data_IF_298153107631
#
_entry.id   IF_298153107631
#
_cell.length_a   1.000
_cell.length_b   1.000
_cell.length_c   1.000
_cell.angle_alpha   90.00
_cell.angle_beta   90.00
_cell.angle_gamma   90.00
#
_symmetry.space_group_name_H-M   'P 1'
#
loop_
_entity.id
_entity.type
_entity.pdbx_description
1 polymer ?
#
# COMPACT_ATOMS: atom_id res chain seq x y z
N UNK A 1 -24.40 -11.04 0.98
CA UNK A 1 -23.65 -11.79 -0.10
C UNK A 1 -23.89 -11.27 -1.35
N UNK A 2 -23.39 -10.52 -2.36
CA UNK A 2 -23.92 -10.54 -3.29
C UNK A 2 -23.09 -11.22 -4.36
N UNK A 3 -23.07 -12.46 -4.19
CA UNK A 3 -22.91 -13.32 -5.12
C UNK A 3 -21.47 -12.84 -5.61
N UNK A 4 -20.37 -12.28 -5.67
CA UNK A 4 -19.37 -12.21 -5.90
C UNK A 4 -17.98 -13.44 -5.75
N UNK A 5 -17.71 -14.13 -6.65
CA UNK A 5 -16.03 -14.37 -6.02
C UNK A 5 -15.33 -13.47 -5.57
N UNK A 6 -14.31 -14.12 -4.18
CA UNK A 6 -13.15 -13.11 -3.82
C UNK A 6 -12.21 -13.46 -3.20
N UNK A 7 -11.16 -13.14 -3.52
CA UNK A 7 -9.94 -13.41 -3.15
C UNK A 7 -9.08 -12.79 -2.83
N UNK A 8 -8.22 -12.79 -1.61
CA UNK A 8 -7.60 -11.94 -0.97
C UNK A 8 -5.93 -12.13 -1.15
N UNK A 9 -5.27 -11.28 -1.82
CA UNK A 9 -3.96 -11.41 -1.16
C UNK A 9 -3.17 -10.34 -0.25
N UNK A 10 -2.36 -10.84 0.47
CA UNK A 10 -2.13 -10.17 1.64
C UNK A 10 -0.99 -10.81 2.05
N UNK A 11 0.09 -10.01 2.70
CA UNK A 11 0.73 -9.74 3.48
C UNK A 11 1.09 -10.11 4.83
N UNK A 12 2.58 -10.37 5.52
CA UNK A 12 2.48 -10.68 6.83
C UNK A 12 2.43 -9.81 7.35
N UNK A 13 1.33 -9.85 8.98
CA UNK A 13 0.85 -10.83 9.15
C UNK A 13 -0.28 -10.96 8.92
N UNK A 14 -0.54 -12.29 8.39
CA UNK A 14 -2.10 -12.93 7.35
C UNK A 14 -2.99 -12.85 7.97
N UNK A 15 -3.74 -12.25 7.16
CA UNK A 15 -5.61 -12.05 7.58
C UNK A 15 -6.04 -13.31 7.97
N UNK A 16 -6.87 -13.48 8.89
CA UNK A 16 -7.92 -14.92 9.38
C UNK A 16 -9.29 -14.24 8.43
N UNK A 17 -9.52 -14.59 7.55
CA UNK A 17 -10.66 -14.55 6.68
C UNK A 17 -12.01 -15.70 6.80
N UNK A 18 -12.87 -15.09 5.95
CA UNK A 18 -14.15 -15.78 6.43
C UNK A 18 -13.81 -17.39 5.19
N UNK A 19 -13.51 -18.67 5.48
CA UNK A 19 -13.26 -19.82 4.94
C UNK A 19 -13.40 -20.26 3.16
N UNK A 20 -14.81 -19.22 3.17
CA UNK A 20 -15.53 -18.87 1.65
C UNK A 20 -14.17 -18.03 0.40
N UNK A 21 -12.81 -16.74 1.44
CA UNK A 21 -12.23 -16.07 0.94
C UNK A 21 -10.76 -16.64 0.35
N UNK A 22 -10.45 -17.27 -0.61
CA UNK A 22 -9.26 -17.82 -1.27
C UNK A 22 -8.21 -16.23 -0.33
N UNK A 23 -7.32 -16.78 0.15
CA UNK A 23 -6.18 -16.27 0.61
C UNK A 23 -5.17 -16.62 -0.66
N UNK A 24 -4.47 -15.84 -1.04
CA UNK A 24 -3.09 -16.05 -1.87
C UNK A 24 -1.96 -15.03 -0.49
N UNK A 25 -1.10 -15.97 0.06
CA UNK A 25 -0.38 -15.52 1.00
C UNK A 25 0.99 -14.76 -0.08
N UNK A 26 1.91 -13.63 0.52
CA UNK A 26 2.55 -12.81 -0.52
C UNK A 26 3.68 -13.08 1.03
N UNK A 27 4.88 -13.99 1.10
CA UNK A 27 5.40 -13.53 1.97
C UNK A 27 6.39 -12.53 2.06
N UNK A 28 6.60 -11.62 3.13
CA UNK A 28 7.92 -11.05 2.77
C UNK A 28 8.74 -11.12 3.78
N UNK A 29 10.18 -10.21 3.54
CA UNK A 29 11.16 -10.23 4.88
C UNK A 29 10.98 -9.90 6.45
N UNK A 30 9.17 -10.13 6.55
CA UNK A 30 9.10 -9.43 7.88
C UNK A 30 10.01 -8.91 8.82
N UNK A 31 10.17 -7.70 8.40
CA UNK A 31 10.81 -6.19 9.20
C UNK A 31 10.36 -5.84 10.12
N UNK A 32 9.25 -5.88 9.97
CA UNK A 32 7.86 -4.92 11.32
C UNK A 32 7.58 -6.14 12.31
N UNK A 33 7.76 -7.47 12.38
CA UNK A 33 7.01 -8.14 12.95
C UNK A 33 6.97 -7.65 14.27
N UNK A 34 6.48 -8.15 15.54
CA UNK A 34 5.83 -7.77 16.33
C UNK A 34 6.91 -8.69 17.71
N UNK A 35 7.39 -9.48 17.46
CA UNK A 35 8.30 -9.82 18.35
C UNK A 35 10.10 -9.11 18.14
N UNK A 36 10.37 -9.19 16.83
CA UNK A 36 11.58 -8.63 16.63
C UNK A 36 11.52 -7.19 15.59
N UNK A 37 10.71 -5.90 15.98
CA UNK A 37 10.47 -5.03 15.45
C UNK A 37 11.59 -4.34 14.08
N UNK A 38 11.82 -4.28 13.14
CA UNK A 38 12.76 -3.93 12.76
C UNK A 38 14.38 -4.81 12.63
N UNK A 39 14.31 -5.49 12.35
CA UNK A 39 14.66 -6.49 12.26
C UNK A 39 16.18 -6.36 10.63
N UNK A 40 17.40 -6.49 10.91
CA UNK A 40 17.47 -6.90 9.97
C UNK A 40 18.20 -8.08 9.28
N UNK A 41 17.09 -8.59 7.79
CA UNK A 41 16.91 -9.87 7.10
C UNK A 41 18.58 -10.17 7.23
N UNK A 42 18.67 -11.39 6.62
CA UNK A 42 20.17 -12.16 6.55
C UNK A 42 19.65 -12.18 4.92
N UNK A 43 20.78 -12.50 4.51
CA UNK A 43 21.18 -12.08 3.10
C UNK A 43 20.70 -13.73 2.87
N UNK A 44 20.34 -14.69 2.86
CA UNK A 44 20.38 -15.71 2.65
C UNK A 44 18.71 -15.64 2.53
N UNK A 45 18.14 -14.75 3.07
CA UNK A 45 16.20 -14.50 3.10
C UNK A 45 16.05 -14.04 1.71
N UNK A 46 17.45 -13.32 0.80
CA UNK A 46 16.55 -12.33 0.13
C UNK A 46 16.68 -13.57 -1.08
N UNK A 47 15.44 -13.79 -1.70
CA UNK A 47 15.08 -14.56 -2.74
C UNK A 47 14.75 -14.37 -3.92
N UNK A 48 14.31 -12.71 -3.61
CA UNK A 48 13.63 -12.31 -4.77
C UNK A 48 14.18 -10.70 -4.87
N UNK A 49 13.46 -10.34 -6.26
CA UNK A 49 13.56 -8.51 -6.61
C UNK A 49 12.95 -7.84 -5.94
N UNK A 50 11.55 -8.52 -5.00
CA UNK A 50 10.99 -8.12 -4.15
C UNK A 50 11.21 -7.59 -2.64
N UNK A 51 12.47 -8.70 -2.55
CA UNK A 51 13.13 -8.68 -1.09
C UNK A 51 14.50 -7.77 -1.02
N UNK A 52 14.96 -7.64 -2.04
CA UNK A 52 15.54 -6.55 -2.41
C UNK A 52 15.37 -5.51 -2.15
N UNK A 53 14.32 -5.12 -2.96
CA UNK A 53 13.32 -3.59 -3.21
C UNK A 53 13.43 -3.68 -1.16
N UNK A 54 12.87 -4.36 -0.69
CA UNK A 54 12.23 -4.24 0.75
C UNK A 54 13.60 -3.81 1.52
N UNK A 55 14.49 -5.00 1.82
CA UNK A 55 16.07 -4.48 2.54
C UNK A 55 16.50 -3.22 2.10
N UNK A 56 16.65 -2.46 0.75
CA UNK A 56 17.17 -1.57 0.28
C UNK A 56 16.56 -0.36 0.96
N UNK A 57 15.25 -0.57 0.49
CA UNK A 57 13.97 1.00 1.03
C UNK A 57 14.54 0.96 2.48
N UNK A 58 14.28 -0.05 3.37
CA UNK A 58 14.16 -0.29 5.05
C UNK A 58 15.29 0.08 5.63
N UNK A 59 16.83 0.02 4.49
CA UNK A 59 18.12 0.58 4.75
C UNK A 59 18.51 1.70 4.84
N UNK A 60 17.60 2.52 3.71
CA UNK A 60 17.48 3.95 2.92
C UNK A 60 16.57 4.57 4.22
N UNK A 61 16.07 4.04 5.64
CA UNK A 61 15.03 4.88 6.08
C UNK A 61 13.89 4.73 5.82
N UNK A 62 13.28 4.55 5.09
CA UNK A 62 11.86 4.66 4.39
C UNK A 62 11.43 3.23 4.82
N UNK A 63 9.80 3.54 4.94
CA UNK A 63 8.59 2.59 5.20
C UNK A 63 8.56 1.73 3.57
N UNK A 64 8.93 0.63 3.84
CA UNK A 64 9.69 -0.46 2.46
C UNK A 64 7.93 -1.53 2.13
N UNK A 65 7.30 -1.21 2.71
CA UNK A 65 6.24 -2.49 2.48
C UNK A 65 5.68 -2.31 1.80
N UNK A 66 4.89 -1.18 1.30
CA UNK A 66 3.87 -0.30 0.14
C UNK A 66 4.62 -0.81 -1.32
N UNK A 67 5.53 -0.52 -1.66
CA UNK A 67 6.51 -0.93 -2.50
C UNK A 67 6.83 -2.33 -3.10
N UNK A 68 7.27 -2.85 -2.10
CA UNK A 68 7.52 -4.08 -1.57
C UNK A 68 6.53 -5.82 -2.22
N UNK A 69 5.11 -5.02 -1.34
CA UNK A 69 3.91 -5.34 -1.27
C UNK A 69 3.39 -5.58 -2.91
N UNK A 70 3.23 -4.41 -3.31
CA UNK A 70 2.54 -4.14 -4.68
C UNK A 70 3.12 -5.19 -5.89
N UNK A 71 4.63 -4.95 -5.61
CA UNK A 71 5.73 -5.78 -6.42
C UNK A 71 4.97 -7.03 -6.34
N UNK A 72 5.43 -7.14 -5.33
CA UNK A 72 4.80 -8.96 -5.15
C UNK A 72 3.33 -9.29 -5.80
N UNK A 73 2.48 -8.76 -5.54
CA UNK A 73 0.91 -8.81 -6.12
C UNK A 73 1.08 -8.86 -7.27
N UNK A 74 1.91 -7.67 -7.72
CA UNK A 74 1.77 -7.78 -9.43
C UNK A 74 2.29 -9.21 -9.58
N UNK A 75 3.51 -9.26 -9.47
CA UNK A 75 3.82 -10.76 -9.71
C UNK A 75 3.06 -12.06 -9.45
N UNK A 76 2.21 -11.86 -8.82
CA UNK A 76 1.09 -13.03 -8.73
C UNK A 76 -0.08 -13.01 -9.36
N UNK A 77 -0.47 -11.96 -9.39
CA UNK A 77 -1.50 -11.56 -10.68
C UNK A 77 -1.18 -11.81 -12.06
N UNK A 78 0.02 -11.13 -12.43
CA UNK A 78 0.25 -11.39 -13.71
C UNK A 78 -0.08 -12.89 -14.78
N UNK A 79 0.43 -14.21 -13.87
CA UNK A 79 -0.01 -15.45 -14.09
C UNK A 79 -1.14 -15.22 -14.11
N UNK A 80 -2.10 -14.81 -13.76
CA UNK A 80 -3.39 -15.52 -13.48
C UNK A 80 -4.86 -14.38 -13.57
N UNK A 81 -4.75 -13.76 -14.58
CA UNK A 81 -5.13 -12.56 -15.00
C UNK A 81 -6.91 -12.79 -15.27
N UNK A 82 -6.74 -13.89 -15.75
CA UNK A 82 -7.65 -14.53 -16.42
C UNK A 82 -8.68 -15.10 -15.42
N UNK A 83 -8.47 -15.00 -14.11
CA UNK A 83 -9.16 -15.27 -12.88
C UNK A 83 -9.92 -14.33 -12.76
N UNK A 84 -9.36 -13.36 -12.55
CA UNK A 84 -9.98 -12.28 -12.25
C UNK A 84 -10.61 -11.00 -12.48
N UNK A 85 -11.75 -10.47 -13.01
CA UNK A 85 -12.83 -9.33 -13.44
C UNK A 85 -11.42 -7.60 -12.99
N UNK A 86 -11.61 -7.90 -11.59
CA UNK A 86 -11.24 -6.63 -11.18
C UNK A 86 -10.67 -6.91 -10.18
N UNK A 87 -9.35 -5.83 -9.54
CA UNK A 87 -8.27 -5.90 -8.33
C UNK A 87 -8.82 -4.16 -8.14
N UNK A 88 -9.33 -4.77 -6.74
CA UNK A 88 -9.64 -4.12 -5.37
C UNK A 88 -8.31 -3.93 -4.09
N UNK A 89 -7.61 -2.76 -4.22
CA UNK A 89 -6.50 -2.16 -3.97
C UNK A 89 -6.27 -1.35 -2.54
N UNK A 90 -6.39 -2.01 -0.67
CA UNK A 90 -6.87 -1.26 0.04
C UNK A 90 -5.61 -0.66 0.71
N UNK A 91 -5.76 0.67 0.07
CA UNK A 91 -4.51 1.72 0.45
C UNK A 91 -3.42 1.31 0.41
N UNK A 92 -2.68 -0.18 -0.34
CA UNK A 92 -1.27 0.22 -0.66
C UNK A 92 -0.45 1.21 -1.56
N UNK A 93 -1.21 1.38 -2.94
CA UNK A 93 -0.71 2.36 -3.54
C UNK A 93 0.91 2.20 -4.20
N UNK A 94 1.02 1.63 -3.83
CA UNK A 94 2.81 0.97 -4.26
C UNK A 94 2.49 1.21 -5.77
N UNK A 95 4.03 0.63 -6.77
CA UNK A 95 4.09 1.55 -7.95
C UNK A 95 3.60 -0.04 -8.79
N UNK A 96 3.53 -1.15 -7.85
CA UNK A 96 2.77 -2.34 -8.42
C UNK A 96 1.41 -2.71 -8.84
N UNK A 97 0.78 -1.31 -8.08
CA UNK A 97 -0.95 -1.09 -8.28
C UNK A 97 -0.93 -0.49 -9.84
N UNK A 98 0.03 0.18 -10.39
CA UNK A 98 0.15 0.88 -11.45
C UNK A 98 0.20 -0.30 -12.62
N UNK A 99 0.84 -1.21 -12.33
CA UNK A 99 1.10 -2.29 -13.08
C UNK A 99 0.28 -3.02 -13.00
N UNK A 100 -0.57 -3.19 -11.99
CA UNK A 100 -1.75 -4.42 -11.95
C UNK A 100 -2.35 -3.48 -12.93
N UNK A 101 -3.01 -1.67 -13.04
CA UNK A 101 -4.00 -1.48 -13.14
C UNK A 101 -3.71 -1.51 -15.02
N UNK A 102 -2.62 -1.85 -15.50
CA UNK A 102 -2.31 -2.17 -16.80
C UNK A 102 -2.84 -3.29 -17.36
N UNK A 103 -3.30 -4.21 -16.67
CA UNK A 103 -3.82 -5.84 -17.39
C UNK A 103 -5.05 -6.09 -16.25
N UNK A 104 -5.19 -5.12 -15.11
CA UNK A 104 -6.62 -5.72 -14.82
C UNK A 104 -7.53 -4.28 -14.51
N UNK A 105 -8.65 -4.08 -14.73
CA UNK A 105 -9.51 -2.94 -13.92
C UNK A 105 -9.02 -2.49 -12.65
N UNK A 106 -8.56 -1.61 -12.44
CA UNK A 106 -8.43 -1.41 -10.38
C UNK A 106 -8.97 -0.32 -9.78
N UNK A 107 -9.85 -0.79 -8.78
CA UNK A 107 -10.48 0.19 -8.09
C UNK A 107 -9.36 0.25 -6.39
N UNK A 108 -8.95 1.60 -6.05
CA UNK A 108 -8.77 2.21 -4.69
C UNK A 108 -9.58 2.35 -3.70
N UNK A 109 -9.41 1.71 -2.01
CA UNK A 109 -9.79 2.79 -1.61
C UNK A 109 -8.94 3.14 -0.73
N UNK A 110 -9.02 4.72 -0.36
CA UNK A 110 -8.10 5.53 0.65
C UNK A 110 -8.87 5.48 1.91
N UNK A 111 -8.54 5.56 2.95
CA UNK A 111 -9.45 5.30 4.02
C UNK A 111 -8.91 7.13 4.58
N UNK A 112 -7.50 7.29 4.51
CA UNK A 112 -7.19 8.52 4.86
C UNK A 112 -5.59 9.10 4.37
N UNK A 113 -5.81 10.31 4.17
CA UNK A 113 -3.97 10.54 3.54
C UNK A 113 -3.00 10.64 4.60
N UNK A 114 -1.96 9.59 4.67
CA UNK A 114 -0.70 9.13 5.45
C UNK A 114 -0.37 10.57 5.86
N UNK A 115 -0.57 11.39 4.60
CA UNK A 115 0.49 13.14 4.73
C UNK A 115 0.02 13.45 5.82
N UNK A 116 -1.44 13.28 6.32
CA UNK A 116 -1.68 13.80 7.86
C UNK A 116 -0.83 13.87 8.85
N UNK A 117 -0.91 12.54 8.92
CA UNK A 117 0.13 11.89 9.94
C UNK A 117 1.73 12.64 9.76
N UNK A 118 2.38 12.43 8.72
CA UNK A 118 3.61 12.92 8.64
C UNK A 118 3.29 14.18 8.70
N UNK A 119 2.57 15.43 8.76
CA UNK A 119 2.45 16.40 9.02
C UNK A 119 2.18 16.94 10.33
N UNK A 120 1.66 16.05 10.95
CA UNK A 120 1.52 15.98 12.86
C UNK A 120 3.42 15.67 13.69
N UNK A 121 3.51 14.57 13.02
CA UNK A 121 4.82 14.33 13.05
C UNK A 121 5.99 15.32 12.71
N UNK A 122 5.93 15.93 11.93
CA UNK A 122 7.13 17.10 11.49
C UNK A 122 7.10 17.89 12.16
N UNK A 123 5.85 18.62 12.68
CA UNK A 123 5.35 19.55 13.64
C UNK A 123 5.53 18.95 15.00
N UNK A 124 5.60 17.69 15.57
CA UNK A 124 5.78 18.04 16.51
C UNK A 124 7.62 17.31 17.00
N UNK A 125 8.28 17.20 15.72
CA UNK A 125 9.88 16.86 15.74
C UNK A 125 10.10 17.95 16.55
N UNK A 126 11.35 17.75 17.60
CA UNK A 126 12.21 18.30 18.32
C UNK A 126 13.84 18.65 17.91
N UNK A 127 13.58 18.29 16.73
CA UNK A 127 15.13 19.00 16.25
C UNK A 127 15.33 18.10 14.77
N UNK A 128 16.09 19.39 13.93
CA UNK A 128 16.13 18.54 12.75
C UNK A 128 16.49 17.35 12.08
N UNK A 129 17.06 16.73 13.06
CA UNK A 129 17.80 14.71 12.83
C UNK A 129 16.26 14.36 12.41
N UNK A 130 15.81 14.62 13.78
CA UNK A 130 14.55 13.71 13.71
C UNK A 130 13.45 14.46 12.87
N UNK A 131 13.15 15.28 12.13
CA UNK A 131 12.84 15.54 11.11
C UNK A 131 12.99 15.26 10.12
N UNK A 132 14.17 15.07 9.92
CA UNK A 132 15.09 14.13 8.19
C UNK A 132 14.48 12.73 8.27
N UNK A 133 14.76 12.08 9.55
CA UNK A 133 14.49 10.54 9.84
C UNK A 133 12.92 10.53 9.16
N UNK A 134 11.60 11.54 9.46
CA UNK A 134 10.53 11.06 9.70
C UNK A 134 10.39 11.69 7.89
N UNK A 135 11.02 12.64 7.70
CA UNK A 135 11.33 13.04 6.36
C UNK A 135 11.48 11.78 5.43
N UNK A 136 12.48 11.00 5.67
CA UNK A 136 12.99 9.92 4.97
C UNK A 136 11.86 8.25 5.29
N UNK A 137 11.56 8.48 6.63
CA UNK A 137 10.33 7.11 6.89
C UNK A 137 8.94 7.18 5.54
N UNK A 138 8.77 8.80 5.81
CA UNK A 138 7.09 9.00 4.84
C UNK A 138 7.52 9.04 3.46
N UNK A 139 8.48 8.35 2.87
CA UNK A 139 9.60 8.74 1.63
C UNK A 139 8.44 8.28 0.60
N UNK A 140 7.50 7.26 1.35
CA UNK A 140 6.65 6.31 -0.08
C UNK A 140 5.48 7.09 -0.35
N UNK A 141 5.31 8.12 0.85
CA UNK A 141 3.88 8.95 0.41
C UNK A 141 3.49 9.85 -0.76
N UNK A 142 4.49 10.06 -1.44
CA UNK A 142 5.19 10.49 -2.43
C UNK A 142 4.86 9.78 -3.37
N UNK A 143 5.34 8.27 -3.55
CA UNK A 143 4.64 7.32 -4.35
C UNK A 143 3.44 6.96 -3.99
N UNK A 144 2.68 6.55 -2.96
CA UNK A 144 1.03 6.63 -3.65
C UNK A 144 0.41 8.10 -3.81
N UNK A 145 0.86 9.37 -3.71
CA UNK A 145 0.50 10.13 -4.65
C UNK A 145 0.15 10.13 -5.82
N UNK A 146 1.39 9.57 -6.32
CA UNK A 146 1.80 9.60 -7.74
C UNK A 146 0.77 8.53 -8.40
N UNK A 147 0.58 7.44 -7.63
CA UNK A 147 -0.14 6.13 -7.89
C UNK A 147 -1.68 6.81 -7.80
N UNK A 148 -1.83 7.32 -6.52
CA UNK A 148 -3.70 7.98 -6.54
C UNK A 148 -3.73 8.44 -8.25
N UNK A 149 -2.59 9.87 -8.36
CA UNK A 149 -3.60 10.94 -9.54
C UNK A 149 -3.26 9.62 -10.27
N UNK A 150 -3.28 8.18 -10.61
CA UNK A 150 -2.82 7.67 -11.82
C UNK A 150 -4.41 6.72 -11.93
N UNK A 151 -4.85 6.66 -10.85
CA UNK A 151 -6.09 5.33 -10.69
C UNK A 151 -7.30 6.19 -11.16
N UNK A 152 -7.88 5.63 -11.68
CA UNK A 152 -9.20 6.51 -12.59
C UNK A 152 -10.53 6.08 -11.52
N UNK A 153 -10.97 5.56 -10.59
CA UNK A 153 -11.89 5.20 -9.71
C UNK A 153 -11.06 4.97 -8.39
N UNK A 154 -11.32 5.98 -7.21
CA UNK A 154 -11.12 5.53 -5.92
C UNK A 154 -12.28 5.88 -5.08
N UNK A 155 -12.17 5.04 -4.14
CA UNK A 155 -13.35 5.16 -3.08
C UNK A 155 -12.54 5.73 -1.92
N UNK A 156 -13.52 6.33 -1.09
CA UNK A 156 -13.43 7.29 0.20
C UNK A 156 -14.23 7.12 1.06
N UNK A 157 -13.61 7.20 2.68
CA UNK A 157 -14.76 6.38 3.53
C UNK A 157 -15.50 8.16 4.29
N UNK A 158 -14.78 9.32 3.97
CA UNK A 158 -15.42 10.39 4.46
C UNK A 158 -14.99 11.38 3.70
N UNK A 159 -16.25 12.45 3.56
CA UNK A 159 -15.83 13.92 2.98
C UNK A 159 -14.47 14.82 3.62
N UNK A 160 -14.05 14.12 4.08
CA UNK A 160 -12.68 15.01 5.30
C UNK A 160 -11.56 14.73 4.70
N UNK A 161 -11.79 13.12 4.29
CA UNK A 161 -10.84 12.34 3.28
C UNK A 161 -10.86 12.84 2.16
N UNK A 162 -12.34 13.15 1.42
CA UNK A 162 -11.88 13.69 -0.17
C UNK A 162 -11.09 15.06 -0.10
N UNK A 163 -11.04 16.27 1.08
CA UNK A 163 -10.55 17.11 0.84
C UNK A 163 -8.95 17.04 1.00
N UNK A 164 -8.58 16.20 2.09
CA UNK A 164 -7.22 15.92 1.87
C UNK A 164 -6.39 15.27 1.23
N UNK A 165 -7.22 14.56 1.08
CA UNK A 165 -6.87 13.68 -0.16
C UNK A 165 -6.11 14.35 -1.71
N UNK A 166 -7.42 15.19 -2.26
CA UNK A 166 -7.39 16.30 -3.11
C UNK A 166 -6.26 17.70 -3.00
N UNK A 167 -6.10 18.00 -1.62
CA UNK A 167 -5.18 18.95 -1.49
C UNK A 167 -3.74 18.06 -1.33
N UNK A 168 -3.76 17.44 -0.60
CA UNK A 168 -2.55 16.71 0.35
C UNK A 168 -1.48 15.67 -1.38
N UNK A 169 -2.52 14.89 -2.10
CA UNK A 169 -1.96 13.99 -3.16
C UNK A 169 -2.52 14.59 -4.48
N UNK A 170 -3.15 15.54 -4.61
CA UNK A 170 -3.59 16.00 -6.06
C UNK A 170 -4.11 15.55 -6.94
N UNK A 171 -4.88 14.43 -6.10
CA UNK A 171 -6.31 13.74 -6.90
C UNK A 171 -7.46 14.29 -7.10
N UNK A 172 -7.95 14.71 -8.49
CA UNK A 172 -9.44 15.35 -8.53
C UNK A 172 -10.40 14.68 -8.31
N UNK A 173 -10.56 15.42 -7.51
CA UNK A 173 -12.39 14.59 -6.87
C UNK A 173 -13.52 13.99 -7.59
N UNK A 174 -13.41 14.15 -8.81
CA UNK A 174 -14.31 13.95 -10.02
C UNK A 174 -14.02 12.19 -9.66
N UNK A 175 -12.73 11.79 -9.59
CA UNK A 175 -12.57 10.46 -9.86
C UNK A 175 -12.97 9.81 -8.37
N UNK A 176 -13.32 10.51 -7.14
CA UNK A 176 -13.14 9.98 -5.98
C UNK A 176 -15.03 9.83 -5.59
N UNK A 177 -15.48 8.51 -4.87
CA UNK A 177 -16.84 8.59 -4.40
C UNK A 177 -16.73 8.14 -3.00
N UNK A 178 -17.62 8.71 -2.77
CA UNK A 178 -17.72 8.52 -0.98
C UNK A 178 -18.54 7.52 -0.98
N UNK A 179 -18.28 6.35 0.27
CA UNK A 179 -18.26 5.00 0.66
C UNK A 179 -18.06 4.83 2.15
N UNK A 180 -19.08 5.17 2.64
CA UNK A 180 -19.46 5.37 3.93
C UNK A 180 -19.29 3.53 4.92
N UNK A 181 -18.49 3.65 5.53
CA UNK A 181 -18.09 2.03 6.07
C UNK A 181 -19.09 2.14 7.18
N UNK A 182 -19.77 1.15 7.20
CA UNK A 182 -20.45 0.28 8.01
C UNK A 182 -20.34 0.20 8.95
#
# INVERSE_FOLDING_TARGET
DLGHHVAAFGGQPYPVLDPRVRLTQLPSLDIFNDLYPGRMPAFWELKSLSDLIEVTQYSAGTFSEPLAFSHRAYRALKARTAEFDLVHDNQCLGYGVLAINKILPTVVTLHHPITVDRRLEMAAAPNWHKRISIARWYGFVKMQGRVARRIRRIVVVSENSIDDISRDMGVDRSRMRLVHVG
#
